data_IF_260872044414
#
_entry.id   IF_260872044414
#
_cell.length_a   1.000
_cell.length_b   1.000
_cell.length_c   1.000
_cell.angle_alpha   90.00
_cell.angle_beta   90.00
_cell.angle_gamma   90.00
#
_symmetry.space_group_name_H-M   'P 1'
#
loop_
_entity.id
_entity.type
_entity.pdbx_description
1 polymer ?
#
# COMPACT_ATOMS: atom_id res chain seq x y z
N UNK A 1 -67.73 -7.92 16.80
CA UNK A 1 -66.72 -6.66 16.96
C UNK A 1 -65.33 -7.35 16.44
N UNK A 2 -64.76 -6.66 15.42
CA UNK A 2 -63.07 -7.47 15.07
C UNK A 2 -62.55 -6.36 15.56
N UNK A 3 -61.11 -6.17 16.63
CA UNK A 3 -60.31 -5.44 16.65
C UNK A 3 -59.44 -5.55 16.13
N UNK A 4 -59.05 -4.81 14.82
CA UNK A 4 -57.29 -4.65 13.84
C UNK A 4 -56.57 -3.98 14.89
N UNK A 5 -55.42 -4.87 15.47
CA UNK A 5 -54.30 -4.16 16.00
C UNK A 5 -53.45 -3.85 14.77
N UNK A 6 -53.22 -2.13 14.69
CA UNK A 6 -52.16 -1.88 13.90
C UNK A 6 -50.95 -1.97 14.52
N UNK A 7 -50.06 -2.91 14.54
CA UNK A 7 -48.51 -2.47 14.81
C UNK A 7 -47.96 -1.70 13.84
N UNK A 8 -47.76 -0.43 14.61
CA UNK A 8 -46.78 0.63 13.95
C UNK A 8 -45.24 0.18 14.18
N UNK A 9 -44.71 -0.56 12.95
CA UNK A 9 -43.07 -0.15 12.72
C UNK A 9 -42.60 0.47 13.01
N UNK A 10 -41.33 1.04 14.08
CA UNK A 10 -40.74 2.03 14.16
C UNK A 10 -39.48 2.02 13.33
N UNK A 11 -39.35 2.46 12.58
CA UNK A 11 -38.53 2.99 11.49
C UNK A 11 -37.11 3.36 12.57
N UNK A 12 -36.49 2.79 13.20
CA UNK A 12 -34.86 2.82 13.75
C UNK A 12 -34.01 3.72 12.42
N UNK A 13 -33.63 4.99 12.54
CA UNK A 13 -33.33 5.80 11.50
C UNK A 13 -31.48 5.45 11.91
N UNK A 14 -31.12 5.13 11.47
CA UNK A 14 -29.83 4.39 11.51
C UNK A 14 -28.69 5.66 12.16
N UNK A 15 -28.04 6.07 12.77
CA UNK A 15 -27.10 7.43 13.02
C UNK A 15 -26.47 7.09 12.12
N UNK A 16 -25.89 8.69 11.67
CA UNK A 16 -24.68 8.73 10.28
C UNK A 16 -23.32 8.08 10.57
N UNK A 17 -22.84 7.57 9.89
CA UNK A 17 -21.45 7.05 9.88
C UNK A 17 -20.92 8.04 10.94
N UNK A 18 -19.82 7.81 11.64
CA UNK A 18 -18.82 8.82 12.48
C UNK A 18 -17.64 9.39 11.05
N UNK A 19 -17.43 10.52 11.22
CA UNK A 19 -16.65 11.07 10.33
C UNK A 19 -14.93 10.20 10.50
N UNK A 20 -14.41 10.17 8.99
CA UNK A 20 -13.18 9.57 8.78
C UNK A 20 -12.02 10.20 9.51
N UNK A 21 -11.19 10.03 10.19
CA UNK A 21 -10.21 11.00 10.88
C UNK A 21 -8.82 10.96 9.64
N UNK A 22 -8.52 11.67 9.62
CA UNK A 22 -6.67 11.73 8.36
C UNK A 22 -6.25 10.45 9.05
N UNK A 23 -5.88 10.33 9.95
CA UNK A 23 -4.92 8.83 10.21
C UNK A 23 -5.69 7.20 10.32
N UNK A 24 -7.25 7.69 10.08
CA UNK A 24 -7.76 6.63 9.51
C UNK A 24 -8.23 6.14 8.23
N UNK A 25 -8.29 7.21 7.51
CA UNK A 25 -8.04 7.42 5.98
C UNK A 25 -6.76 6.91 5.54
N UNK A 26 -5.51 7.20 5.96
CA UNK A 26 -3.94 6.67 5.74
C UNK A 26 -3.75 5.60 6.01
N UNK A 27 -4.24 4.43 7.27
CA UNK A 27 -4.61 3.63 7.48
C UNK A 27 -5.28 2.72 6.46
N UNK A 28 -6.19 3.13 5.88
CA UNK A 28 -7.29 2.66 4.87
C UNK A 28 -6.45 2.49 3.21
N UNK A 29 -6.29 3.62 3.06
CA UNK A 29 -4.93 3.83 1.81
C UNK A 29 -3.95 3.03 1.84
N UNK A 30 -3.11 2.80 3.26
CA UNK A 30 -2.16 1.97 2.91
C UNK A 30 -2.24 0.17 2.82
N UNK A 31 -3.91 -0.19 3.85
CA UNK A 31 -3.98 -1.68 3.48
C UNK A 31 -4.94 -1.57 1.83
N UNK A 32 -5.35 -0.78 1.08
CA UNK A 32 -6.10 -0.84 -0.32
C UNK A 32 -4.62 -0.89 -1.00
N UNK A 33 -3.63 -0.24 -1.12
CA UNK A 33 -2.32 -0.06 -2.07
C UNK A 33 -1.66 -1.35 -1.54
N UNK A 34 -1.10 -1.78 -0.37
CA UNK A 34 -0.52 -3.48 -0.02
C UNK A 34 -1.34 -4.12 -0.92
N UNK A 35 -2.67 -4.65 -0.28
CA UNK A 35 -3.39 -5.44 -1.12
C UNK A 35 -3.46 -5.70 -2.28
N UNK A 36 -3.48 -4.23 -3.58
CA UNK A 36 -3.20 -4.15 -4.96
C UNK A 36 -1.90 -5.08 -5.23
N UNK A 37 -0.56 -4.35 -4.41
CA UNK A 37 0.53 -4.91 -5.35
C UNK A 37 0.89 -6.18 -4.60
N UNK A 38 0.38 -6.57 -3.55
CA UNK A 38 0.68 -7.84 -3.66
C UNK A 38 0.04 -8.78 -4.09
N UNK A 39 -1.34 -8.46 -4.41
CA UNK A 39 -2.39 -9.23 -5.75
C UNK A 39 -1.85 -9.37 -7.18
N UNK A 40 -1.31 -7.72 -7.59
CA UNK A 40 -0.23 -7.45 -8.75
C UNK A 40 1.28 -8.54 -9.23
N UNK A 41 2.02 -8.76 -7.63
CA UNK A 41 3.00 -9.43 -7.96
C UNK A 41 2.81 -11.06 -8.05
N UNK A 42 1.74 -11.22 -6.83
CA UNK A 42 1.35 -12.68 -7.25
C UNK A 42 0.71 -13.33 -8.69
N UNK A 43 0.13 -12.55 -9.36
CA UNK A 43 -0.46 -12.89 -10.74
C UNK A 43 0.20 -13.01 -11.51
N UNK A 44 1.24 -11.59 -11.79
CA UNK A 44 2.13 -11.50 -12.80
C UNK A 44 2.73 -12.58 -12.91
N UNK A 45 2.75 -13.72 -13.88
CA UNK A 45 3.38 -14.90 -14.52
C UNK A 45 4.87 -14.77 -14.31
N UNK A 46 6.00 -15.81 -13.67
CA UNK A 46 7.28 -15.57 -13.66
C UNK A 46 8.01 -15.30 -14.95
N UNK A 47 8.14 -15.62 -16.07
CA UNK A 47 8.92 -15.28 -17.33
C UNK A 47 8.47 -13.72 -17.92
N UNK A 48 7.19 -13.49 -17.25
CA UNK A 48 6.80 -11.69 -17.41
C UNK A 48 7.39 -11.21 -16.40
N UNK A 49 7.95 -11.22 -15.42
CA UNK A 49 8.83 -10.20 -14.54
C UNK A 49 10.11 -9.92 -14.97
N UNK A 50 10.48 -9.68 -15.88
CA UNK A 50 11.83 -9.40 -16.95
C UNK A 50 10.72 -8.44 -17.89
N UNK A 51 9.44 -8.44 -18.39
CA UNK A 51 9.18 -8.03 -19.26
C UNK A 51 9.19 -6.16 -19.09
N UNK A 52 9.31 -4.80 -19.66
CA UNK A 52 9.27 -3.81 -19.66
C UNK A 52 8.30 -3.05 -20.80
N UNK A 53 7.60 -2.17 -21.32
CA UNK A 53 7.02 -1.41 -21.82
C UNK A 53 7.82 -0.54 -22.62
N UNK A 54 9.03 -0.52 -22.53
CA UNK A 54 9.67 0.31 -23.04
C UNK A 54 11.24 0.33 -22.84
N UNK A 55 12.12 0.23 -23.67
CA UNK A 55 13.70 -0.63 -23.10
C UNK A 55 14.24 0.67 -22.12
N UNK A 56 13.66 1.82 -21.44
CA UNK A 56 13.79 3.28 -20.82
C UNK A 56 13.68 2.94 -19.23
N UNK A 57 12.75 1.69 -19.45
CA UNK A 57 12.03 2.10 -17.82
C UNK A 57 12.19 0.53 -17.05
N UNK A 58 12.07 0.70 -15.96
CA UNK A 58 12.08 -0.92 -14.94
C UNK A 58 11.06 -1.96 -15.65
N UNK A 59 12.12 -2.84 -15.81
CA UNK A 59 10.92 -4.32 -16.07
C UNK A 59 10.07 -4.50 -14.88
N UNK A 60 9.20 -5.26 -14.71
CA UNK A 60 7.70 -5.52 -14.36
C UNK A 60 8.34 -5.86 -12.70
N UNK A 61 9.17 -6.87 -12.73
CA UNK A 61 9.73 -7.13 -11.66
C UNK A 61 10.66 -6.45 -10.74
N UNK A 62 11.93 -5.19 -11.52
CA UNK A 62 12.40 -3.80 -11.10
C UNK A 62 11.58 -3.23 -10.47
N UNK A 63 10.52 -2.96 -10.65
CA UNK A 63 9.20 -2.17 -10.18
C UNK A 63 9.01 -2.78 -8.96
N UNK A 64 8.66 -3.92 -8.87
CA UNK A 64 8.56 -4.72 -7.53
C UNK A 64 9.58 -4.86 -6.16
N UNK A 65 11.02 -4.71 -6.88
CA UNK A 65 12.29 -4.38 -6.26
C UNK A 65 11.92 -3.37 -5.68
N UNK A 66 11.99 -2.10 -6.21
CA UNK A 66 11.95 -0.56 -6.26
C UNK A 66 11.18 -0.55 -4.75
N UNK A 67 9.88 -0.75 -5.03
CA UNK A 67 8.84 -0.30 -4.08
C UNK A 67 8.68 -1.16 -2.92
N UNK A 68 9.57 -2.44 -2.81
CA UNK A 68 9.89 -3.29 -1.60
C UNK A 68 11.38 -2.37 -0.52
N UNK A 69 12.14 -1.92 -1.44
CA UNK A 69 13.07 -0.92 -1.47
C UNK A 69 12.92 0.29 -1.03
N UNK A 70 11.77 0.95 -1.14
CA UNK A 70 11.29 2.18 -0.37
C UNK A 70 10.67 1.90 0.41
N UNK A 71 9.87 1.43 0.68
CA UNK A 71 8.93 0.81 1.62
C UNK A 71 9.69 0.00 2.80
N UNK A 72 10.63 -0.79 2.61
CA UNK A 72 11.36 -1.03 3.84
C UNK A 72 12.50 -0.09 3.99
N UNK A 73 12.80 1.00 3.32
CA UNK A 73 13.91 1.76 3.84
C UNK A 73 13.06 3.25 4.91
N UNK A 74 11.61 3.35 3.96
CA UNK A 74 11.32 4.56 4.93
C UNK A 74 10.11 4.00 6.26
N UNK A 75 9.80 2.87 6.19
CA UNK A 75 9.21 2.49 7.02
C UNK A 75 9.72 2.04 7.74
N UNK A 76 11.18 1.43 7.90
CA UNK A 76 12.57 1.51 9.42
C UNK A 76 12.75 2.99 9.59
N UNK A 77 12.93 3.88 8.84
CA UNK A 77 13.04 4.82 9.56
C UNK A 77 11.89 5.90 10.57
N UNK A 78 10.77 5.36 10.03
CA UNK A 78 9.59 6.29 10.59
C UNK A 78 9.23 5.26 11.77
N UNK A 79 9.90 4.10 12.15
CA UNK A 79 9.29 2.82 12.99
C UNK A 79 10.76 2.74 13.89
N UNK A 80 11.93 3.55 13.47
CA UNK A 80 13.24 3.67 14.23
C UNK A 80 14.27 2.83 14.03
N UNK A 81 13.65 1.70 13.28
CA UNK A 81 14.93 0.46 12.57
C UNK A 81 15.90 0.67 11.91
N UNK A 82 16.82 -0.36 11.27
CA UNK A 82 17.65 -0.61 10.90
C UNK A 82 16.62 -0.90 9.48
N UNK A 83 17.17 -0.77 8.08
CA UNK A 83 16.69 -0.59 6.73
C UNK A 83 16.98 -1.83 6.46
N UNK A 84 16.01 -2.80 5.99
CA UNK A 84 16.54 -4.50 5.56
C UNK A 84 18.25 -4.04 4.47
N UNK A 85 18.21 -5.10 4.00
CA UNK A 85 19.10 -5.04 2.36
C UNK A 85 18.21 -4.86 1.32
N UNK A 86 18.65 -3.57 0.29
CA UNK A 86 18.31 -3.39 -0.51
C UNK A 86 18.29 -4.91 -1.83
N UNK A 87 16.70 -4.73 -2.08
CA UNK A 87 16.61 -6.10 -3.13
C UNK A 87 17.08 -5.78 -4.60
N UNK A 88 17.62 -5.00 -4.67
CA UNK A 88 18.03 -4.27 -6.32
C UNK A 88 18.84 -5.34 -7.24
N UNK A 89 19.84 -6.20 -6.80
CA UNK A 89 20.07 -7.16 -7.64
C UNK A 89 19.72 -8.43 -7.74
N UNK A 90 18.07 -8.46 -7.01
CA UNK A 90 17.05 -9.86 -7.51
C UNK A 90 16.44 -9.46 -8.59
N UNK A 91 15.64 -10.46 -9.15
CA UNK A 91 15.47 -10.81 -10.91
C UNK A 91 14.17 -11.75 -10.56
N UNK A 92 14.32 -12.57 -9.85
CA UNK A 92 13.45 -13.94 -9.22
C UNK A 92 12.24 -13.51 -9.14
N UNK A 93 10.88 -13.71 -9.36
CA UNK A 93 10.11 -13.87 -8.77
C UNK A 93 9.51 -14.27 -7.52
N UNK A 94 10.17 -14.84 -7.14
CA UNK A 94 10.37 -15.43 -5.28
C UNK A 94 10.68 -14.78 -4.85
N UNK A 95 12.05 -13.94 -4.78
CA UNK A 95 12.98 -12.96 -4.33
C UNK A 95 12.20 -11.96 -3.91
N UNK A 96 11.67 -11.49 -5.08
CA UNK A 96 11.04 -10.19 -5.11
C UNK A 96 9.63 -10.24 -4.46
N UNK A 97 9.06 -11.12 -4.35
CA UNK A 97 7.59 -11.51 -3.82
C UNK A 97 7.98 -11.39 -2.21
N UNK A 98 8.85 -12.34 -1.94
CA UNK A 98 9.54 -12.21 -0.57
C UNK A 98 10.68 -10.90 -0.03
N UNK A 99 10.98 -9.93 -0.86
CA UNK A 99 11.47 -8.50 -0.11
C UNK A 99 9.86 -7.80 -0.23
N UNK A 100 9.06 -7.88 -1.22
CA UNK A 100 7.97 -6.72 -1.21
C UNK A 100 6.97 -7.60 0.32
N UNK A 101 6.86 -8.80 0.84
CA UNK A 101 6.67 -9.50 1.77
C UNK A 101 6.98 -8.84 2.85
N UNK A 102 8.35 -8.87 3.17
CA UNK A 102 9.71 -8.44 4.00
C UNK A 102 9.15 -6.79 4.59
N UNK A 103 9.17 -5.62 3.13
CA UNK A 103 8.62 -4.29 3.43
C UNK A 103 7.67 -4.18 4.49
N UNK A 104 6.78 -4.60 4.48
CA UNK A 104 5.31 -5.09 4.72
C UNK A 104 5.79 -5.52 5.90
N UNK A 105 6.15 -6.38 6.61
CA UNK A 105 6.60 -7.12 7.92
C UNK A 105 6.90 -5.72 8.63
N UNK A 106 7.97 -4.93 7.89
CA UNK A 106 8.28 -3.37 8.84
C UNK A 106 7.60 -2.21 8.29
N UNK A 107 6.81 -2.31 7.70
CA UNK A 107 5.41 -1.33 7.49
C UNK A 107 4.51 -1.48 8.44
N UNK A 108 3.81 -2.59 8.65
CA UNK A 108 2.42 -3.01 9.24
C UNK A 108 2.62 -2.62 10.46
N UNK A 109 3.08 -2.86 11.38
CA UNK A 109 3.25 -2.27 12.86
C UNK A 109 3.84 -0.84 12.81
N UNK A 110 4.43 0.15 11.92
CA UNK A 110 4.81 1.41 11.88
C UNK A 110 3.53 2.27 11.57
N UNK A 111 2.50 1.37 10.45
CA UNK A 111 0.76 1.90 10.40
C UNK A 111 0.09 1.67 11.43
N UNK A 112 0.14 0.56 12.15
CA UNK A 112 -0.85 -0.18 13.16
C UNK A 112 -0.56 1.23 14.55
N UNK A 113 0.71 1.38 15.18
CA UNK A 113 0.57 1.99 15.77
C UNK A 113 0.60 3.47 15.92
N UNK A 114 0.88 4.02 14.41
CA UNK A 114 0.29 5.68 14.04
C UNK A 114 -0.93 6.15 14.72
N UNK A 115 -0.71 6.95 15.33
CA UNK A 115 -1.69 7.78 16.00
C UNK A 115 -1.86 9.35 16.07
N UNK A 116 -3.06 9.94 16.07
CA UNK A 116 -2.98 11.39 15.78
C UNK A 116 -1.29 12.48 16.88
N UNK A 117 -1.02 12.02 18.43
CA UNK A 117 0.13 12.10 18.89
C UNK A 117 1.04 11.82 18.36
N UNK A 118 1.32 10.60 17.58
CA UNK A 118 2.48 10.12 16.19
C UNK A 118 2.67 11.22 15.13
N UNK A 119 1.64 11.36 14.89
CA UNK A 119 1.05 11.87 13.53
C UNK A 119 2.57 13.31 13.27
N UNK A 120 2.73 13.96 13.99
CA UNK A 120 3.63 15.21 13.69
C UNK A 120 5.05 15.27 14.51
N UNK A 121 5.11 13.85 14.79
CA UNK A 121 7.00 13.40 15.14
C UNK A 121 7.61 13.91 14.17
N UNK A 122 9.08 14.38 14.04
CA UNK A 122 9.71 14.36 13.06
C UNK A 122 10.79 13.58 12.68
N UNK A 123 10.83 12.98 11.31
CA UNK A 123 11.61 11.63 11.23
C UNK A 123 12.38 12.46 10.07
N UNK A 124 14.04 11.84 9.87
CA UNK A 124 14.89 12.52 9.43
C UNK A 124 15.15 11.17 8.27
N UNK A 125 15.49 11.32 6.96
CA UNK A 125 16.08 10.19 6.41
C UNK A 125 17.58 10.17 5.64
N UNK A 126 18.51 10.95 6.96
CA UNK A 126 19.36 11.68 6.71
C UNK A 126 19.86 12.68 5.56
N UNK A 127 19.21 12.86 4.84
CA UNK A 127 19.07 13.90 3.42
C UNK A 127 17.73 14.83 3.45
N UNK A 128 18.04 16.22 3.23
CA UNK A 128 16.95 16.59 3.80
C UNK A 128 16.26 17.11 4.46
N UNK A 129 15.53 17.88 4.37
CA UNK A 129 14.75 18.31 5.49
C UNK A 129 13.61 17.05 6.16
N UNK A 130 13.67 17.31 7.82
CA UNK A 130 12.88 16.30 8.33
C UNK A 130 11.23 16.61 7.74
N UNK A 131 10.72 15.50 8.06
CA UNK A 131 9.47 15.55 7.57
C UNK A 131 8.37 14.88 8.75
N UNK A 132 6.78 15.42 8.98
CA UNK A 132 6.39 14.45 9.78
C UNK A 132 5.87 13.22 9.50
N UNK A 133 5.75 12.22 10.22
CA UNK A 133 5.59 10.86 10.30
C UNK A 133 4.49 10.96 8.92
N UNK A 134 3.31 11.78 9.40
CA UNK A 134 2.10 11.03 8.15
C UNK A 134 2.51 12.05 7.00
N UNK A 135 3.20 13.17 6.81
CA UNK A 135 3.86 13.33 5.71
C UNK A 135 5.01 12.47 4.84
N UNK A 136 5.72 11.97 5.42
CA UNK A 136 6.52 10.95 5.07
C UNK A 136 5.95 9.30 4.71
N UNK A 137 4.54 9.17 5.41
CA UNK A 137 4.33 8.28 5.18
C UNK A 137 3.05 8.20 4.15
N UNK A 138 2.59 8.95 3.60
CA UNK A 138 1.82 9.24 2.80
C UNK A 138 2.24 9.99 1.78
N UNK A 139 3.77 10.64 1.70
CA UNK A 139 4.16 11.10 0.43
C UNK A 139 5.13 9.95 0.04
N UNK A 140 5.57 8.96 0.80
CA UNK A 140 7.04 8.00 0.43
C UNK A 140 6.14 6.42 0.49
N UNK A 141 5.13 6.34 0.95
CA UNK A 141 4.52 4.92 1.07
C UNK A 141 3.07 4.52 0.15
N UNK A 142 1.91 5.96 0.34
CA UNK A 142 0.99 5.66 -0.11
C UNK A 142 0.98 6.27 -1.56
N UNK A 143 1.35 7.65 -1.47
CA UNK A 143 1.57 8.50 -3.24
C UNK A 143 2.73 7.73 -4.09
N UNK A 144 3.61 7.64 -3.70
CA UNK A 144 4.97 6.56 -4.33
C UNK A 144 4.40 4.89 -4.75
N UNK A 145 3.78 4.24 -3.86
CA UNK A 145 3.18 2.88 -4.48
C UNK A 145 2.36 2.83 -5.00
N UNK A 146 0.69 4.11 -5.04
CA UNK A 146 0.25 4.32 -5.96
C UNK A 146 0.45 4.78 -7.34
N UNK A 147 1.70 5.38 -7.42
CA UNK A 147 2.72 5.87 -8.60
C UNK A 147 2.81 4.54 -9.34
N UNK A 148 3.64 3.81 -8.67
CA UNK A 148 4.41 2.46 -9.05
C UNK A 148 3.55 1.30 -9.29
N UNK A 149 2.18 1.18 -8.75
CA UNK A 149 0.89 0.62 -8.69
C UNK A 149 0.30 1.15 -10.33
N UNK A 150 0.26 2.37 -10.74
CA UNK A 150 -0.22 2.36 -11.87
C UNK A 150 0.73 1.72 -13.26
N UNK A 151 2.06 2.15 -12.94
CA UNK A 151 2.37 1.30 -14.12
C UNK A 151 2.76 -0.17 -13.71
N UNK A 152 2.77 -0.76 -12.89
CA UNK A 152 2.10 -2.10 -12.61
C UNK A 152 0.57 -2.58 -13.40
N UNK A 153 -0.03 -2.01 -13.58
CA UNK A 153 -1.36 -1.97 -13.79
C UNK A 153 -1.34 -2.23 -15.38
N UNK A 154 -0.31 -0.88 -15.78
CA UNK A 154 -0.38 -0.83 -17.48
C UNK A 154 0.34 -2.05 -17.99
N UNK A 155 1.55 -1.94 -17.58
CA UNK A 155 2.31 -3.76 -18.04
C UNK A 155 1.33 -4.93 -17.78
N UNK A 156 0.45 -5.50 -16.20
CA UNK A 156 -0.78 -6.54 -16.72
C UNK A 156 -1.47 -6.43 -17.62
N UNK A 157 -1.88 -5.05 -18.00
CA UNK A 157 -3.13 -4.73 -19.21
C UNK A 157 -2.54 -5.21 -20.25
N UNK A 158 -0.82 -4.92 -20.74
CA UNK A 158 -0.66 -5.18 -21.72
C UNK A 158 -0.07 -6.55 -21.99
N UNK A 159 0.23 -7.39 -21.01
CA UNK A 159 -0.43 -8.92 -20.84
C UNK A 159 -0.82 -9.71 -20.91
N UNK A 160 -2.64 -9.26 -21.22
CA UNK A 160 -3.90 -9.42 -20.55
C UNK A 160 -4.09 -9.87 -19.77
N UNK A 161 -3.90 -9.49 -18.14
CA UNK A 161 -4.07 -9.67 -17.07
C UNK A 161 -5.10 -8.25 -16.94
N UNK A 162 -6.08 -8.83 -16.12
CA UNK A 162 -6.71 -7.72 -15.62
C UNK A 162 -6.31 -7.34 -14.18
N UNK A 163 -5.81 -6.11 -13.89
CA UNK A 163 -5.00 -5.59 -12.70
C UNK A 163 -6.09 -5.65 -11.00
N UNK A 164 -5.52 -6.14 -10.02
CA UNK A 164 -6.61 -6.12 -9.01
C UNK A 164 -7.57 -5.05 -8.71
N UNK A 165 -7.30 -4.37 -8.87
CA UNK A 165 -7.82 -2.45 -8.72
C UNK A 165 -9.07 -2.56 -9.50
N UNK A 166 -9.12 -3.29 -10.54
CA UNK A 166 -10.67 -3.06 -11.40
C UNK A 166 -11.35 -4.32 -11.35
N UNK A 167 -11.47 -5.26 -10.25
CA UNK A 167 -11.92 -6.29 -9.99
C UNK A 167 -12.83 -6.03 -8.79
N UNK A 168 -13.97 -6.81 -9.76
CA UNK A 168 -15.21 -6.26 -8.35
C UNK A 168 -14.71 -7.31 -6.81
#
# INVERSE_FOLDING_TARGET
MMFVFLAARALHAQAPPAPITDIAALKASYAAIKTNLTKAADRMPEDQYGFKASPDIRSFGGLIGHIADVQGRICSAAGGTAAPPSPADKTAKADLVAALKASYAICDPVFDALTDADSAKMVSLGRGAPRSKTALLWSLIIAHSNEEYGYLAVYMRIKGIVPPSTQP
#
